data_IF_317329079430
#
_entry.id   IF_317329079430
#
_cell.length_a   1.000
_cell.length_b   1.000
_cell.length_c   1.000
_cell.angle_alpha   90.00
_cell.angle_beta   90.00
_cell.angle_gamma   90.00
#
_symmetry.space_group_name_H-M   'P 1'
#
loop_
_entity.id
_entity.type
_entity.pdbx_description
1 polymer ?
#
# COMPACT_ATOMS: atom_id res chain seq x y z
N UNK A 1 0.60 38.28 -13.88
CA UNK A 1 1.43 37.51 -13.57
C UNK A 1 1.76 37.55 -11.78
N UNK A 2 0.57 36.05 -11.38
CA UNK A 2 0.75 36.34 -9.56
C UNK A 2 2.24 36.24 -9.13
N UNK A 3 1.85 36.55 -7.89
CA UNK A 3 3.50 36.87 -6.88
C UNK A 3 4.09 35.16 -7.10
N UNK A 4 3.29 34.22 -6.50
CA UNK A 4 3.84 33.01 -6.52
C UNK A 4 4.34 32.37 -8.07
N UNK A 5 4.21 32.66 -8.77
CA UNK A 5 4.72 32.16 -10.51
C UNK A 5 5.58 32.98 -10.06
N UNK A 6 6.04 33.94 -9.49
CA UNK A 6 7.54 34.19 -9.61
C UNK A 6 8.61 33.95 -8.65
N UNK A 7 7.84 33.34 -7.89
CA UNK A 7 9.11 32.73 -7.12
C UNK A 7 9.20 31.14 -7.23
N UNK A 8 8.21 30.63 -8.02
CA UNK A 8 8.35 29.73 -8.69
C UNK A 8 9.45 29.34 -9.65
N UNK A 9 9.37 30.53 -10.87
CA UNK A 9 10.70 30.52 -11.52
C UNK A 9 11.68 30.69 -11.02
N UNK A 10 11.67 31.37 -9.66
CA UNK A 10 13.20 31.26 -9.24
C UNK A 10 13.66 30.44 -8.95
N UNK A 11 12.98 29.26 -8.49
CA UNK A 11 13.47 28.26 -8.05
C UNK A 11 13.56 27.20 -8.70
N UNK A 12 13.54 27.41 -10.00
CA UNK A 12 13.66 26.48 -11.11
C UNK A 12 14.62 25.78 -11.34
N UNK A 13 15.54 24.84 -11.67
CA UNK A 13 16.57 24.30 -11.96
C UNK A 13 16.78 23.18 -12.97
N UNK A 14 17.83 22.92 -13.32
CA UNK A 14 17.86 21.83 -14.32
C UNK A 14 17.93 19.97 -13.17
N UNK A 15 17.84 18.81 -13.72
CA UNK A 15 17.72 18.11 -12.79
C UNK A 15 19.59 17.40 -12.40
N UNK A 16 20.26 18.41 -13.64
CA UNK A 16 21.60 18.03 -13.12
C UNK A 16 22.67 18.54 -12.21
N UNK A 17 21.40 20.01 -12.32
CA UNK A 17 22.27 21.17 -11.37
C UNK A 17 21.40 20.72 -9.68
N UNK A 18 19.94 20.10 -9.80
CA UNK A 18 19.94 19.25 -8.43
C UNK A 18 20.74 18.59 -7.97
N UNK A 19 21.40 17.48 -9.03
CA UNK A 19 21.52 16.26 -8.59
C UNK A 19 23.25 16.52 -7.81
N UNK A 20 23.90 18.02 -8.34
CA UNK A 20 25.32 18.31 -7.81
C UNK A 20 24.90 18.86 -6.10
N UNK A 21 23.53 19.22 -6.08
CA UNK A 21 23.68 19.53 -4.30
C UNK A 21 23.81 18.14 -3.37
N UNK A 22 23.51 16.96 -3.90
CA UNK A 22 23.82 15.76 -3.47
C UNK A 22 25.57 15.51 -3.29
N UNK A 23 26.10 15.17 -1.84
CA UNK A 23 27.23 14.98 -1.43
C UNK A 23 27.35 13.62 -1.20
N UNK A 24 28.38 13.01 -0.75
CA UNK A 24 28.90 12.15 0.03
C UNK A 24 29.00 11.72 1.06
N UNK A 25 27.61 10.62 1.11
CA UNK A 25 27.29 10.52 3.09
C UNK A 25 26.02 11.58 3.68
N UNK A 26 25.22 11.97 2.19
CA UNK A 26 24.03 12.34 2.31
C UNK A 26 22.95 11.41 2.21
N UNK A 27 21.83 11.67 3.68
CA UNK A 27 20.70 11.11 3.06
C UNK A 27 19.48 11.55 2.67
N UNK A 28 19.49 11.15 1.37
CA UNK A 28 18.71 11.37 0.18
C UNK A 28 17.62 10.54 0.18
N UNK A 29 16.27 10.81 0.61
CA UNK A 29 15.19 10.56 0.65
C UNK A 29 14.16 10.29 -0.93
N UNK A 30 13.30 9.59 -0.93
CA UNK A 30 12.16 9.64 -1.95
C UNK A 30 10.98 9.82 -1.42
N UNK A 31 9.58 10.58 -1.44
CA UNK A 31 8.63 10.55 -0.96
C UNK A 31 7.91 9.40 -1.64
N UNK A 32 6.63 8.40 -0.49
CA UNK A 32 6.19 7.20 -0.90
C UNK A 32 5.44 7.64 -1.64
N UNK A 33 4.73 6.79 -3.44
CA UNK A 33 4.61 6.61 -4.57
C UNK A 33 5.23 7.06 -5.52
N UNK A 34 5.21 7.53 -6.72
CA UNK A 34 5.89 7.76 -7.55
C UNK A 34 7.08 8.60 -7.12
N UNK A 35 8.14 8.24 -7.85
CA UNK A 35 9.37 8.64 -7.43
C UNK A 35 9.99 9.59 -8.33
N UNK A 36 10.46 11.10 -7.79
CA UNK A 36 11.13 11.91 -9.01
C UNK A 36 12.08 11.19 -9.92
N UNK A 37 11.84 11.07 -11.07
CA UNK A 37 12.48 10.40 -12.18
C UNK A 37 13.83 10.98 -12.70
N UNK A 38 13.86 12.24 -13.01
CA UNK A 38 14.67 13.05 -13.86
C UNK A 38 15.79 13.15 -12.66
N UNK A 39 15.28 13.94 -11.46
CA UNK A 39 16.38 14.05 -10.56
C UNK A 39 17.19 12.62 -9.92
N UNK A 40 16.46 11.47 -9.58
CA UNK A 40 16.81 10.16 -9.25
C UNK A 40 18.22 9.94 -10.27
N UNK A 41 17.27 9.45 -11.55
CA UNK A 41 18.91 9.73 -12.77
C UNK A 41 19.96 10.00 -12.83
N UNK A 42 19.44 11.71 -12.89
CA UNK A 42 20.76 12.28 -12.61
C UNK A 42 21.95 12.21 -11.15
N UNK A 43 20.90 11.88 -10.33
CA UNK A 43 22.13 11.42 -8.79
C UNK A 43 22.80 10.19 -9.22
N UNK A 44 21.95 8.77 -9.66
CA UNK A 44 22.64 7.54 -9.74
C UNK A 44 23.87 7.78 -10.93
N UNK A 45 23.86 8.86 -12.20
CA UNK A 45 24.60 8.95 -13.34
C UNK A 45 26.04 9.23 -12.47
N UNK A 46 25.78 9.67 -11.70
CA UNK A 46 26.85 10.02 -10.65
C UNK A 46 27.62 9.30 -9.69
N UNK A 47 27.43 7.95 -9.74
CA UNK A 47 28.30 6.51 -8.98
C UNK A 47 29.70 6.76 -8.70
N UNK A 48 30.74 7.22 -9.70
CA UNK A 48 31.90 7.09 -9.69
C UNK A 48 32.15 7.93 -9.08
N UNK A 49 31.46 9.21 -8.93
CA UNK A 49 32.05 10.76 -7.76
C UNK A 49 31.25 10.46 -6.80
N UNK A 50 30.29 9.83 -6.12
CA UNK A 50 29.26 9.98 -5.03
C UNK A 50 30.00 8.86 -4.14
N UNK A 51 30.02 9.03 -2.53
CA UNK A 51 30.37 7.47 -2.19
C UNK A 51 29.59 7.87 -0.61
N UNK A 52 28.77 6.52 -0.80
CA UNK A 52 28.20 6.16 0.66
C UNK A 52 27.01 7.65 0.78
N UNK A 53 26.52 7.31 -0.86
CA UNK A 53 24.82 7.91 0.05
C UNK A 53 24.14 7.34 0.35
N UNK A 54 23.18 7.44 1.61
CA UNK A 54 21.96 6.41 1.72
C UNK A 54 20.56 7.12 1.01
N UNK A 55 20.35 5.95 0.35
CA UNK A 55 19.30 6.51 -0.42
C UNK A 55 18.02 6.11 0.12
N UNK A 56 16.83 6.17 0.59
CA UNK A 56 15.89 5.84 0.85
C UNK A 56 14.42 5.91 0.30
N UNK A 57 14.35 4.92 -0.38
CA UNK A 57 13.37 5.26 -1.05
C UNK A 57 11.99 3.92 -0.60
N UNK A 58 10.69 4.20 0.00
CA UNK A 58 9.80 3.67 0.20
C UNK A 58 9.02 2.13 -0.34
N UNK A 59 8.99 2.68 -1.69
CA UNK A 59 8.65 1.96 -2.66
C UNK A 59 9.30 1.83 -3.74
N UNK A 60 9.97 0.67 -4.65
CA UNK A 60 10.77 0.96 -5.52
C UNK A 60 10.60 0.33 -6.69
N UNK A 61 9.82 1.66 -7.68
CA UNK A 61 8.89 1.57 -8.35
C UNK A 61 9.47 2.00 -9.63
N UNK A 62 10.70 2.81 -9.64
CA UNK A 62 11.61 2.92 -10.96
C UNK A 62 13.00 2.23 -10.76
N UNK A 63 13.88 1.83 -11.84
CA UNK A 63 14.60 1.38 -11.70
C UNK A 63 16.16 2.73 -12.20
N UNK A 64 16.60 3.16 -11.05
CA UNK A 64 17.84 3.60 -11.25
C UNK A 64 19.21 3.06 -11.44
N UNK A 65 19.47 2.20 -11.47
CA UNK A 65 20.49 1.46 -11.73
C UNK A 65 21.33 0.78 -10.40
N UNK A 66 20.91 1.98 -9.67
CA UNK A 66 21.72 1.41 -7.94
C UNK A 66 20.96 0.36 -7.01
N UNK A 67 20.07 -0.58 -7.74
CA UNK A 67 19.84 -1.97 -7.83
C UNK A 67 20.93 -2.68 -7.49
N UNK A 68 21.04 -2.83 -9.30
CA UNK A 68 22.85 -3.41 -9.56
C UNK A 68 23.78 -3.74 -8.85
N UNK A 69 24.43 -4.91 -8.65
CA UNK A 69 25.83 -5.42 -7.49
C UNK A 69 26.52 -4.52 -8.15
N UNK A 70 27.44 -4.30 -7.25
CA UNK A 70 28.72 -3.41 -7.39
C UNK A 70 28.22 -1.72 -7.44
N UNK A 71 27.36 -0.91 -6.54
CA UNK A 71 27.18 0.16 -6.43
C UNK A 71 26.81 0.51 -4.78
N UNK A 72 27.16 -0.41 -4.35
CA UNK A 72 26.81 -0.33 -3.42
C UNK A 72 28.09 0.80 -2.17
N UNK A 73 29.30 0.74 -2.81
CA UNK A 73 30.53 1.81 -2.32
C UNK A 73 29.99 3.19 -2.58
N UNK A 74 28.78 3.47 -3.08
CA UNK A 74 28.32 4.37 -3.84
C UNK A 74 27.05 5.06 -3.48
N UNK A 75 25.90 3.98 -3.91
CA UNK A 75 24.68 3.87 -2.65
C UNK A 75 24.50 2.90 -1.73
N UNK A 76 23.91 3.59 -0.90
CA UNK A 76 23.40 2.46 0.33
C UNK A 76 21.99 2.27 -0.13
N UNK A 77 21.35 1.20 0.22
CA UNK A 77 19.94 1.44 -0.45
C UNK A 77 19.10 0.81 0.97
N UNK A 78 18.20 1.77 1.61
CA UNK A 78 17.10 1.18 2.71
C UNK A 78 15.32 1.48 1.86
N UNK A 79 14.78 0.65 2.09
CA UNK A 79 13.20 0.48 1.26
C UNK A 79 12.58 0.73 3.24
N UNK A 80 11.66 0.44 2.89
CA UNK A 80 10.33 0.33 3.63
C UNK A 80 9.00 -0.30 3.05
N UNK A 81 8.23 -0.46 4.10
CA UNK A 81 6.84 -0.97 3.95
C UNK A 81 6.40 -1.90 2.83
N UNK A 82 7.12 -1.96 1.72
CA UNK A 82 6.84 -3.11 0.62
C UNK A 82 8.28 -3.42 -0.26
N UNK A 83 8.60 -4.57 -0.24
CA UNK A 83 9.56 -4.57 -1.39
C UNK A 83 8.81 -5.29 -2.57
N UNK A 84 9.02 -4.54 -3.57
CA UNK A 84 8.68 -5.13 -4.93
C UNK A 84 9.28 -6.10 -5.77
N UNK A 85 8.95 -6.64 -6.22
CA UNK A 85 9.27 -7.54 -7.73
C UNK A 85 11.33 -6.88 -7.90
N UNK A 86 11.37 -5.88 -8.31
CA UNK A 86 12.49 -5.49 -8.40
C UNK A 86 13.53 -5.47 -7.58
N UNK A 87 13.24 -5.17 -6.21
CA UNK A 87 14.48 -5.54 -5.24
C UNK A 87 14.39 -6.30 -3.80
N UNK A 88 13.75 -7.49 -4.52
CA UNK A 88 13.83 -8.75 -4.12
C UNK A 88 14.77 -9.56 -3.85
N UNK A 89 15.25 -9.71 -5.29
CA UNK A 89 16.98 -10.13 -5.22
C UNK A 89 17.84 -9.63 -3.92
N UNK A 90 18.25 -7.64 -4.35
CA UNK A 90 18.82 -7.28 -3.24
C UNK A 90 18.68 -7.42 -2.07
N UNK A 91 17.60 -7.43 -1.76
CA UNK A 91 16.98 -7.73 -0.30
C UNK A 91 16.95 -9.05 0.02
N UNK A 92 17.64 -10.14 -0.80
CA UNK A 92 17.39 -11.47 -0.61
C UNK A 92 19.15 -11.60 -0.65
N UNK A 93 19.84 -11.01 -0.89
CA UNK A 93 21.54 -10.85 -0.83
C UNK A 93 21.34 -9.80 0.15
N UNK A 94 21.06 -9.33 1.08
CA UNK A 94 21.32 -8.43 1.72
C UNK A 94 22.05 -6.90 1.29
N UNK A 95 21.74 -6.58 0.00
CA UNK A 95 22.47 -5.59 -0.24
C UNK A 95 21.37 -4.76 0.05
N UNK A 96 20.52 -4.89 0.48
CA UNK A 96 19.60 -3.64 0.71
C UNK A 96 18.82 -3.78 2.13
N UNK A 97 18.51 -2.71 3.00
CA UNK A 97 18.01 -2.75 4.40
C UNK A 97 16.13 -2.60 4.26
N UNK A 98 15.23 -3.00 5.14
CA UNK A 98 13.97 -2.63 5.19
C UNK A 98 13.60 -2.33 6.50
N UNK A 99 13.57 -0.75 6.53
CA UNK A 99 13.08 -0.03 7.60
C UNK A 99 11.77 -0.12 8.32
N UNK A 100 11.30 -0.56 9.07
CA UNK A 100 9.80 -0.78 9.53
C UNK A 100 9.71 0.34 10.53
N UNK A 101 7.99 0.57 10.60
CA UNK A 101 7.70 1.45 11.17
C UNK A 101 7.44 3.12 10.98
N UNK A 102 8.47 3.26 9.89
CA UNK A 102 8.20 4.66 9.15
C UNK A 102 6.75 5.42 9.00
N UNK A 103 6.06 4.34 8.31
CA UNK A 103 4.52 5.03 7.62
C UNK A 103 3.36 4.53 8.79
N UNK A 104 3.65 4.26 9.99
CA UNK A 104 3.08 3.54 11.31
C UNK A 104 1.94 4.95 11.81
N UNK A 105 1.47 4.66 11.76
CA UNK A 105 0.03 5.89 12.77
C UNK A 105 0.47 5.91 14.40
N UNK A 106 0.99 4.99 14.94
CA UNK A 106 2.05 5.09 16.05
C UNK A 106 2.96 5.66 16.58
N UNK A 107 2.89 6.57 17.58
CA UNK A 107 3.71 6.87 18.19
C UNK A 107 5.11 6.18 17.76
N UNK A 108 6.52 6.55 17.74
CA UNK A 108 7.59 6.33 17.45
C UNK A 108 8.96 6.95 17.50
N UNK A 109 10.31 6.38 17.61
CA UNK A 109 11.54 7.49 17.57
C UNK A 109 11.23 8.19 16.53
N UNK A 110 11.39 9.65 16.18
CA UNK A 110 11.82 10.55 15.12
C UNK A 110 12.57 9.58 14.50
N UNK A 111 12.06 9.66 13.29
CA UNK A 111 13.19 9.22 11.79
C UNK A 111 14.19 10.00 11.90
N UNK A 112 15.68 9.49 11.30
CA UNK A 112 16.70 9.72 10.67
C UNK A 112 16.37 10.97 9.86
N UNK A 113 17.65 12.32 10.33
CA UNK A 113 17.21 13.40 9.35
C UNK A 113 17.55 13.38 8.03
N UNK A 114 16.58 13.82 7.33
CA UNK A 114 16.38 13.91 5.51
C UNK A 114 17.22 15.33 5.17
N UNK A 115 18.92 14.81 4.55
CA UNK A 115 19.26 15.57 4.03
C UNK A 115 18.81 16.54 2.72
N UNK A 116 18.02 15.59 1.93
CA UNK A 116 17.63 16.18 0.37
C UNK A 116 16.32 14.97 0.21
N UNK A 117 15.12 15.53 0.33
CA UNK A 117 13.69 14.93 0.10
C UNK A 117 13.17 15.27 -1.49
N UNK A 118 13.23 14.32 -2.28
CA UNK A 118 12.91 14.44 -3.28
C UNK A 118 11.23 13.98 -3.71
N UNK A 119 10.48 14.71 -4.44
CA UNK A 119 9.46 14.26 -4.16
C UNK A 119 8.62 14.79 -5.57
N UNK A 120 7.16 14.40 -5.85
CA UNK A 120 6.84 14.69 -7.73
C UNK A 120 5.58 15.49 -7.05
N UNK A 121 5.37 16.76 -7.57
CA UNK A 121 4.07 17.93 -7.46
C UNK A 121 3.56 18.23 -9.11
N UNK A 122 1.92 18.48 -8.75
CA UNK A 122 1.54 18.81 -10.25
C UNK A 122 2.37 20.46 -10.24
N UNK A 123 2.16 21.30 -11.16
CA UNK A 123 2.27 22.69 -11.22
C UNK A 123 1.57 23.26 -10.06
N UNK A 124 2.12 24.64 -9.58
CA UNK A 124 1.28 25.51 -8.99
C UNK A 124 -0.05 26.25 -9.35
N UNK A 125 -1.05 25.85 -8.49
CA UNK A 125 -2.52 26.73 -9.39
C UNK A 125 -2.12 27.88 -9.01
N UNK A 126 -3.26 29.32 -9.15
CA UNK A 126 -2.94 30.71 -9.26
C UNK A 126 -2.82 31.17 -7.58
N UNK A 127 -2.62 30.26 -6.54
CA UNK A 127 -2.78 30.58 -5.37
C UNK A 127 -1.38 29.92 -4.84
N UNK A 128 -0.58 29.75 -5.29
CA UNK A 128 0.55 28.74 -5.11
C UNK A 128 0.64 27.15 -4.66
N UNK A 129 -0.30 26.17 -4.65
CA UNK A 129 -0.80 25.19 -4.07
C UNK A 129 -0.03 24.41 -5.24
N UNK A 130 0.78 23.46 -4.87
CA UNK A 130 0.73 22.12 -6.20
C UNK A 130 0.20 21.07 -5.17
N UNK A 131 -0.09 20.03 -5.59
CA UNK A 131 -1.10 18.48 -5.13
C UNK A 131 -0.19 17.50 -5.67
N UNK A 132 0.22 16.68 -4.39
CA UNK A 132 1.26 15.56 -4.38
C UNK A 132 0.48 14.59 -5.82
N UNK A 133 -0.24 14.46 -5.86
CA UNK A 133 -1.12 13.78 -7.25
C UNK A 133 -2.47 12.98 -6.83
N UNK A 134 -2.39 11.22 -6.79
CA UNK A 134 -2.97 10.45 -6.47
C UNK A 134 -2.77 9.89 -5.27
N UNK A 135 -1.71 10.41 -4.57
CA UNK A 135 -1.47 9.53 -2.94
C UNK A 135 -0.53 10.88 -2.70
N UNK A 136 -1.39 10.41 -0.83
CA UNK A 136 -0.35 12.13 0.05
C UNK A 136 0.53 10.72 1.06
N UNK A 137 0.34 10.01 1.40
CA UNK A 137 1.27 8.60 2.56
C UNK A 137 1.42 10.11 2.97
N UNK A 138 2.98 9.91 3.86
CA UNK A 138 3.84 10.26 4.51
C UNK A 138 4.04 11.99 4.23
N UNK A 139 3.54 12.19 3.15
CA UNK A 139 4.74 13.02 2.02
C UNK A 139 4.82 14.45 2.66
N UNK A 140 3.73 14.93 3.79
CA UNK A 140 3.81 16.41 4.25
C UNK A 140 4.89 16.49 5.64
N UNK A 141 4.87 15.10 6.45
CA UNK A 141 5.61 15.14 7.16
C UNK A 141 7.25 14.60 6.85
N UNK A 142 7.57 14.41 5.49
CA UNK A 142 8.85 14.24 4.92
C UNK A 142 9.76 15.47 4.90
N UNK A 143 8.34 16.31 4.18
CA UNK A 143 8.74 17.33 3.83
C UNK A 143 9.40 18.70 5.00
N UNK A 144 8.66 18.26 6.50
CA UNK A 144 8.89 19.05 7.43
C UNK A 144 9.97 18.96 8.29
N UNK A 145 10.68 17.23 7.90
CA UNK A 145 11.85 16.67 8.09
C UNK A 145 13.06 16.82 7.39
N UNK A 146 12.93 17.46 6.08
CA UNK A 146 13.90 17.14 5.46
C UNK A 146 14.88 19.20 5.57
N UNK A 147 16.19 18.98 5.55
CA UNK A 147 16.85 19.97 5.22
C UNK A 147 16.41 20.59 3.75
N UNK A 148 16.56 20.41 2.56
CA UNK A 148 15.92 20.60 1.56
C UNK A 148 15.11 19.73 0.66
N UNK A 149 14.23 20.27 0.44
CA UNK A 149 13.00 19.47 -0.74
C UNK A 149 13.41 20.19 -2.28
N UNK A 150 13.59 18.95 -2.78
CA UNK A 150 13.55 19.26 -4.35
C UNK A 150 12.03 18.28 -4.98
N UNK A 151 11.33 19.05 -5.57
CA UNK A 151 9.82 18.97 -6.44
C UNK A 151 10.42 18.96 -8.00
N UNK A 152 10.04 17.26 -8.12
CA UNK A 152 9.60 17.24 -9.67
C UNK A 152 8.49 17.32 -10.05
N UNK A 153 8.06 18.77 -11.04
CA UNK A 153 7.04 19.38 -11.59
C UNK A 153 6.87 18.23 -12.87
N UNK A 154 5.35 17.47 -12.34
CA UNK A 154 4.59 16.75 -13.62
C UNK A 154 2.98 17.00 -13.69
N UNK A 155 2.90 18.01 -15.28
CA UNK A 155 1.43 18.36 -15.30
C UNK A 155 0.32 17.35 -15.58
N UNK A 156 1.01 16.27 -15.47
CA UNK A 156 0.14 14.56 -15.52
C UNK A 156 -0.80 14.92 -14.50
N UNK A 157 -0.37 15.13 -13.45
CA UNK A 157 -0.88 14.75 -11.98
C UNK A 157 -2.36 15.43 -11.92
N UNK A 158 -2.99 13.99 -11.60
CA UNK A 158 -4.35 14.77 -11.03
C UNK A 158 -4.29 15.44 -9.81
N UNK A 159 -5.24 15.91 -9.63
CA UNK A 159 -5.43 17.00 -8.48
C UNK A 159 -6.46 16.40 -7.55
N UNK A 160 -6.58 15.76 -6.40
CA UNK A 160 -7.71 15.42 -5.56
C UNK A 160 -7.63 16.10 -4.37
N UNK A 161 -9.57 15.91 -4.01
CA UNK A 161 -9.31 16.77 -2.50
C UNK A 161 -8.35 16.35 -1.59
N UNK A 162 -9.16 16.88 -0.11
CA UNK A 162 -8.59 16.32 1.33
C UNK A 162 -7.79 17.37 1.49
N UNK A 163 -6.02 16.81 1.80
CA UNK A 163 -5.42 17.31 2.30
C UNK A 163 -3.78 17.66 1.65
N UNK A 164 -4.39 16.95 0.25
CA UNK A 164 -3.23 16.40 -0.89
C UNK A 164 -2.17 17.90 -1.63
N UNK A 165 -2.19 19.28 -0.55
CA UNK A 165 -1.51 19.46 -1.48
C UNK A 165 -0.32 20.57 -0.38
N UNK A 166 0.78 20.96 -0.73
CA UNK A 166 1.81 21.39 -0.48
C UNK A 166 1.98 23.40 -1.42
N UNK A 167 2.15 24.14 -0.58
CA UNK A 167 2.32 25.15 -1.33
C UNK A 167 4.03 25.70 -1.85
N UNK A 168 4.31 26.34 -2.56
CA UNK A 168 5.69 26.91 -3.56
C UNK A 168 6.81 27.21 -2.12
N UNK A 169 6.24 27.86 -0.72
CA UNK A 169 6.84 28.00 0.37
C UNK A 169 7.72 27.30 0.95
N UNK A 170 7.26 25.67 1.12
CA UNK A 170 7.70 24.50 1.40
C UNK A 170 8.35 23.64 0.43
N UNK A 171 9.16 24.49 -0.24
CA UNK A 171 9.30 23.61 -1.59
C UNK A 171 11.20 24.53 -1.79
N UNK A 172 11.87 24.05 -1.92
CA UNK A 172 13.56 24.73 -1.58
C UNK A 172 13.32 25.01 -3.45
N UNK A 173 13.89 23.88 -4.46
CA UNK A 173 13.63 24.17 -5.77
C UNK A 173 12.71 22.86 -6.48
N UNK A 174 12.51 23.29 -7.30
CA UNK A 174 11.31 22.42 -8.59
C UNK A 174 12.68 22.24 -9.93
N UNK A 175 12.21 20.77 -10.47
CA UNK A 175 12.48 20.30 -11.71
C UNK A 175 11.50 20.02 -12.59
N UNK A 176 11.59 20.43 -13.82
CA UNK A 176 10.38 20.29 -15.17
C UNK A 176 11.05 18.57 -15.08
N UNK A 177 10.07 17.69 -15.32
CA UNK A 177 10.56 16.85 -15.74
C UNK A 177 9.25 16.00 -17.06
N UNK A 178 10.01 16.85 -18.58
CA UNK A 178 9.64 16.50 -19.62
C UNK A 178 9.14 15.47 -20.02
N UNK A 179 9.71 14.10 -19.88
CA UNK A 179 10.42 13.01 -20.43
C UNK A 179 8.99 12.47 -19.84
N UNK A 180 8.65 11.97 -18.59
CA UNK A 180 7.47 11.89 -18.06
C UNK A 180 5.75 12.64 -18.59
N UNK A 181 6.11 13.65 -19.36
CA UNK A 181 4.85 14.14 -20.17
C UNK A 181 4.61 12.83 -21.29
N UNK A 182 5.45 12.38 -21.37
CA UNK A 182 5.33 11.37 -22.99
C UNK A 182 4.94 9.81 -22.20
N UNK A 183 5.46 9.54 -21.31
CA UNK A 183 5.05 7.61 -21.65
C UNK A 183 3.44 7.37 -20.78
N UNK A 184 3.27 6.21 -21.55
CA UNK A 184 1.81 6.08 -21.69
C UNK A 184 1.83 4.76 -20.70
N UNK A 185 1.64 5.02 -19.29
CA UNK A 185 2.05 4.24 -18.40
C UNK A 185 0.11 3.54 -18.34
N UNK A 186 0.23 2.30 -18.91
CA UNK A 186 -1.19 1.94 -18.44
C UNK A 186 -1.38 0.48 -17.85
N UNK A 187 -1.93 1.31 -16.38
CA UNK A 187 -1.35 -0.23 -15.42
C UNK A 187 -3.25 -1.14 -15.27
N UNK A 188 -4.06 -0.36 -16.57
CA UNK A 188 -5.38 -1.80 -16.73
C UNK A 188 -5.25 -3.03 -17.14
N UNK A 189 -3.91 -3.32 -17.49
CA UNK A 189 -3.42 -4.73 -18.37
C UNK A 189 -3.68 -5.53 -16.84
N UNK A 190 -4.05 -6.27 -17.26
CA UNK A 190 -3.82 -7.84 -16.75
C UNK A 190 -5.83 -8.44 -16.48
N UNK A 191 -6.14 -9.75 -16.64
CA UNK A 191 -7.06 -10.51 -16.21
C UNK A 191 -6.89 -10.99 -14.64
N UNK A 192 -8.13 -10.89 -14.20
CA UNK A 192 -8.56 -11.33 -12.74
C UNK A 192 -8.09 -12.66 -12.95
N UNK A 193 -7.29 -13.49 -11.88
CA UNK A 193 -7.10 -15.12 -11.69
C UNK A 193 -7.81 -15.53 -11.57
N UNK A 194 -7.95 -16.67 -11.74
CA UNK A 194 -9.41 -17.92 -12.30
C UNK A 194 -9.72 -18.05 -10.09
N UNK A 195 -9.00 -18.12 -9.31
CA UNK A 195 -9.17 -17.89 -7.93
C UNK A 195 -9.73 -17.02 -7.31
N UNK A 196 -9.70 -15.74 -7.73
CA UNK A 196 -10.93 -14.17 -7.48
C UNK A 196 -12.14 -14.77 -8.17
N UNK A 197 -12.50 -15.41 -9.30
CA UNK A 197 -14.01 -15.59 -8.94
C UNK A 197 -14.62 -16.70 -8.37
N UNK A 198 -13.34 -17.76 -7.53
CA UNK A 198 -14.03 -18.66 -7.06
C UNK A 198 -14.01 -18.08 -5.18
N UNK A 199 -13.36 -17.09 -5.14
CA UNK A 199 -13.24 -16.57 -3.93
C UNK A 199 -14.35 -15.33 -2.99
N UNK A 200 -14.91 -15.02 -4.64
CA UNK A 200 -15.67 -13.98 -4.35
C UNK A 200 -17.06 -13.99 -4.05
N UNK A 201 -17.75 -15.31 -4.51
CA UNK A 201 -19.34 -15.63 -3.43
C UNK A 201 -18.88 -15.69 -2.13
N UNK A 202 -17.97 -16.17 -1.72
CA UNK A 202 -17.84 -16.68 -0.21
C UNK A 202 -17.13 -15.19 0.72
N UNK A 203 -16.63 -14.44 0.28
CA UNK A 203 -16.33 -12.95 0.11
C UNK A 203 -17.68 -12.61 0.16
N UNK A 204 -18.33 -12.45 -0.43
CA UNK A 204 -19.66 -11.37 -0.43
C UNK A 204 -20.51 -11.74 0.24
N UNK A 205 -20.64 -13.16 0.83
CA UNK A 205 -21.97 -13.82 1.60
C UNK A 205 -21.45 -13.23 3.18
N UNK A 206 -20.11 -12.58 3.68
CA UNK A 206 -20.11 -11.48 4.23
C UNK A 206 -20.23 -10.05 4.75
N UNK A 207 -20.48 -10.08 3.52
CA UNK A 207 -20.93 -8.04 3.03
C UNK A 207 -22.19 -8.02 3.47
N UNK A 208 -22.54 -6.66 3.78
CA UNK A 208 -23.89 -6.41 4.17
C UNK A 208 -24.02 -4.79 2.90
N UNK A 209 -25.38 -4.22 2.83
CA UNK A 209 -25.35 -2.77 2.10
C UNK A 209 -25.14 -2.40 3.18
N UNK A 210 -24.24 -1.02 3.07
CA UNK A 210 -24.16 0.19 3.76
C UNK A 210 -23.05 0.06 4.65
N UNK A 211 -21.75 -1.17 4.43
CA UNK A 211 -20.98 -1.16 4.78
C UNK A 211 -19.72 -0.16 4.50
N UNK A 212 -19.06 -0.07 5.37
CA UNK A 212 -17.98 1.15 5.21
C UNK A 212 -16.38 -0.23 4.17
N UNK A 213 -15.89 0.02 3.65
CA UNK A 213 -15.17 -0.80 2.99
C UNK A 213 -13.65 -0.84 2.74
N UNK A 214 -12.49 -1.72 3.15
CA UNK A 214 -11.45 -1.29 2.75
C UNK A 214 -10.82 -2.97 1.76
N UNK A 215 -10.25 -2.71 1.01
CA UNK A 215 -9.72 -3.68 -0.13
C UNK A 215 -8.35 -4.01 0.04
N UNK A 216 -7.35 -4.11 0.33
CA UNK A 216 -6.26 -4.56 0.17
C UNK A 216 -5.13 -4.68 -1.13
N UNK A 217 -3.99 -4.29 -1.72
CA UNK A 217 -3.17 -4.24 -2.51
C UNK A 217 -3.57 -6.13 -2.33
N UNK A 218 -3.25 -7.32 -3.51
CA UNK A 218 -2.40 -8.74 -3.92
C UNK A 218 -3.01 -9.08 -4.89
N UNK A 219 -2.90 -9.92 -5.46
CA UNK A 219 -2.81 -10.60 -6.55
C UNK A 219 -3.94 -11.24 -6.28
N UNK A 220 -4.97 -11.39 -5.45
CA UNK A 220 -6.10 -11.77 -5.60
C UNK A 220 -7.41 -10.77 -5.02
N UNK A 221 -6.96 -10.22 -3.47
CA UNK A 221 -7.91 -9.05 -3.15
C UNK A 221 -7.88 -7.69 -4.10
N UNK A 222 -7.36 -7.56 -4.86
CA UNK A 222 -7.29 -6.31 -5.76
C UNK A 222 -8.46 -6.27 -6.67
N UNK A 223 -8.56 -7.56 -7.19
CA UNK A 223 -9.25 -7.74 -8.25
C UNK A 223 -10.72 -8.31 -8.07
N UNK A 224 -11.09 -8.89 -6.89
CA UNK A 224 -12.41 -8.97 -6.03
C UNK A 224 -13.74 -7.69 -6.97
N UNK A 225 -13.64 -6.31 -6.62
CA UNK A 225 -14.23 -5.94 -7.36
C UNK A 225 -14.30 -6.13 -8.93
N UNK A 226 -13.83 -5.94 -9.37
CA UNK A 226 -13.94 -6.55 -11.05
C UNK A 226 -14.63 -8.10 -11.37
N UNK A 227 -14.44 -9.27 -10.61
CA UNK A 227 -15.27 -10.19 -10.47
C UNK A 227 -16.54 -10.49 -9.94
N UNK A 228 -17.08 -8.93 -9.21
CA UNK A 228 -18.26 -8.57 -9.27
C UNK A 228 -18.42 -8.93 -7.68
N UNK A 229 -17.69 -8.82 -6.95
CA UNK A 229 -18.12 -9.32 -5.28
C UNK A 229 -19.02 -8.30 -4.63
N UNK A 230 -18.85 -7.00 -5.19
CA UNK A 230 -20.10 -5.62 -4.93
C UNK A 230 -21.06 -5.79 -5.83
N UNK A 231 -21.17 -6.38 -6.70
CA UNK A 231 -22.09 -6.14 -7.63
C UNK A 231 -23.75 -5.51 -7.17
N UNK A 232 -23.95 -6.55 -6.08
CA UNK A 232 -25.73 -6.83 -5.75
C UNK A 232 -25.16 -6.02 -4.10
N UNK A 233 -24.63 -4.91 -4.17
CA UNK A 233 -24.55 -4.36 -2.61
C UNK A 233 -24.69 -2.75 -3.28
N UNK A 234 -25.31 -2.34 -2.19
CA UNK A 234 -25.65 -0.70 -2.14
C UNK A 234 -25.34 0.03 -1.43
N UNK A 235 -25.17 1.38 -1.25
CA UNK A 235 -24.57 2.17 -0.20
C UNK A 235 -23.41 1.94 0.68
N UNK A 236 -22.81 1.61 -0.28
CA UNK A 236 -21.18 1.10 0.55
C UNK A 236 -20.51 2.35 0.92
N UNK A 237 -19.62 2.89 1.74
CA UNK A 237 -18.46 3.94 1.67
C UNK A 237 -17.20 3.05 1.69
N UNK A 238 -16.30 3.98 1.41
CA UNK A 238 -15.14 4.07 1.33
C UNK A 238 -14.40 4.55 1.93
N UNK A 239 -13.41 3.59 3.21
CA UNK A 239 -12.10 4.31 3.67
C UNK A 239 -11.70 3.24 3.89
N UNK A 240 -10.11 3.78 2.96
CA UNK A 240 -9.19 2.35 2.58
C UNK A 240 -7.71 3.12 2.31
N UNK A 241 -6.58 2.48 2.43
CA UNK A 241 -5.21 2.91 2.62
C UNK A 241 -4.79 2.92 0.85
N UNK A 242 -5.39 1.86 0.01
CA UNK A 242 -5.31 2.54 -1.77
C UNK A 242 -6.97 2.10 -2.15
N UNK A 243 -7.23 2.78 -3.23
CA UNK A 243 -9.02 1.94 -3.98
C UNK A 243 -8.03 1.06 -4.85
N UNK A 244 -8.58 -0.53 -4.84
CA UNK A 244 -8.69 -1.39 -5.23
C UNK A 244 -9.56 -1.26 -6.88
N UNK A 245 -8.94 -2.32 -7.44
CA UNK A 245 -9.43 -1.68 -9.12
C UNK A 245 -10.82 -2.01 -9.16
N UNK A 246 -11.31 -1.59 -9.89
CA UNK A 246 -13.10 -1.30 -10.13
C UNK A 246 -13.82 -0.67 -9.24
N UNK A 247 -13.08 0.03 -8.25
CA UNK A 247 -13.98 1.20 -7.16
C UNK A 247 -14.25 2.12 -7.68
N UNK A 248 -13.45 3.21 -8.69
CA UNK A 248 -14.09 3.97 -9.38
C UNK A 248 -15.32 3.95 -9.93
N UNK A 249 -15.35 2.80 -10.76
CA UNK A 249 -16.62 2.35 -11.81
C UNK A 249 -17.93 2.33 -10.95
N UNK A 250 -17.82 1.36 -9.57
CA UNK A 250 -18.83 1.33 -9.09
C UNK A 250 -19.40 2.53 -8.34
N UNK A 251 -18.32 3.75 -8.15
CA UNK A 251 -18.90 4.94 -7.60
C UNK A 251 -19.63 5.44 -8.87
N UNK A 252 -19.24 5.53 -10.03
CA UNK A 252 -20.37 6.20 -11.19
C UNK A 252 -21.44 5.34 -11.30
N UNK A 253 -21.65 4.00 -10.97
CA UNK A 253 -22.67 3.02 -11.02
C UNK A 253 -23.43 3.72 -9.71
N UNK A 254 -23.04 4.62 -8.71
CA UNK A 254 -23.99 4.74 -7.28
C UNK A 254 -23.93 3.47 -6.47
N UNK A 255 -23.27 2.78 -6.94
CA UNK A 255 -23.03 1.44 -5.54
C UNK A 255 -22.46 1.97 -4.87
N UNK A 256 -21.30 2.50 -4.68
CA UNK A 256 -20.55 3.34 -3.84
C UNK A 256 -21.14 4.72 -3.33
N UNK A 257 -21.28 5.24 -2.51
CA UNK A 257 -22.25 6.84 -2.40
C UNK A 257 -22.05 7.08 -0.93
N UNK A 258 -20.99 6.45 -0.16
CA UNK A 258 -20.91 6.61 1.45
C UNK A 258 -21.62 7.48 2.58
N UNK A 259 -23.32 7.06 1.68
CA UNK A 259 -24.31 7.54 2.36
C UNK A 259 -24.28 7.31 3.75
N UNK A 260 -24.03 6.14 4.14
CA UNK A 260 -23.93 5.64 5.47
C UNK A 260 -22.59 5.18 6.04
N UNK A 261 -21.91 6.15 5.89
CA UNK A 261 -20.45 6.28 6.48
C UNK A 261 -20.53 6.81 7.75
N UNK A 262 -20.43 6.41 8.97
CA UNK A 262 -19.98 7.29 9.76
C UNK A 262 -19.39 8.66 10.39
N UNK A 263 -18.01 8.43 9.41
CA UNK A 263 -17.10 9.20 9.41
C UNK A 263 -16.98 9.44 7.62
N UNK A 264 -16.47 11.11 7.77
CA UNK A 264 -16.85 11.53 6.31
C UNK A 264 -17.82 10.73 5.37
N UNK A 265 -19.38 11.39 5.50
CA UNK A 265 -20.40 11.19 4.88
C UNK A 265 -20.20 11.56 3.64
N UNK A 266 -20.24 10.56 2.24
CA UNK A 266 -20.48 11.09 1.49
C UNK A 266 -19.29 10.78 0.48
N UNK A 267 -17.80 10.91 1.49
CA UNK A 267 -16.30 11.17 0.72
C UNK A 267 -16.18 9.23 0.26
N UNK A 268 -15.11 9.06 -0.37
CA UNK A 268 -14.23 8.06 -0.76
C UNK A 268 -12.86 8.44 0.12
N UNK A 269 -12.75 7.45 1.11
CA UNK A 269 -11.75 8.21 2.09
C UNK A 269 -10.41 7.36 1.34
N UNK A 270 -8.79 8.03 1.05
CA UNK A 270 -7.88 6.53 0.96
C UNK A 270 -6.69 7.88 1.07
N UNK A 271 -5.54 7.11 1.24
CA UNK A 271 -4.56 7.52 1.23
C UNK A 271 -3.52 7.29 0.01
N UNK A 272 -3.95 6.91 -0.83
CA UNK A 272 -3.65 6.21 -2.03
C UNK A 272 -5.18 6.37 -3.24
N UNK A 273 -5.40 6.85 -4.16
CA UNK A 273 -6.29 6.86 -4.95
C UNK A 273 -5.55 6.23 -6.63
N UNK A 274 -6.16 5.39 -7.35
CA UNK A 274 -5.58 4.49 -8.28
C UNK A 274 -6.25 3.55 -9.51
N UNK A 275 -5.93 3.51 -10.17
CA UNK A 275 -7.32 2.82 -11.35
C UNK A 275 -6.66 3.12 -12.99
N UNK A 276 -7.48 2.50 -13.80
CA UNK A 276 -6.91 2.98 -15.21
C UNK A 276 -6.87 4.44 -15.36
N UNK A 277 -6.27 4.87 -16.50
CA UNK A 277 -6.80 6.21 -16.75
C UNK A 277 -7.88 7.32 -16.46
N UNK A 278 -8.93 6.05 -17.07
CA UNK A 278 -10.44 7.03 -17.48
C UNK A 278 -10.96 6.91 -15.85
N UNK A 279 -10.26 6.17 -14.77
CA UNK A 279 -10.42 6.40 -13.53
C UNK A 279 -9.47 7.31 -12.95
N UNK A 280 -8.38 7.87 -13.21
CA UNK A 280 -7.83 8.79 -12.95
C UNK A 280 -8.90 10.14 -13.43
N UNK A 281 -9.09 10.09 -14.36
CA UNK A 281 -9.72 11.34 -14.96
C UNK A 281 -10.76 11.90 -14.03
N UNK A 282 -11.63 10.77 -14.09
CA UNK A 282 -12.63 10.35 -12.91
C UNK A 282 -12.36 11.13 -11.33
N UNK A 283 -11.48 10.69 -10.89
CA UNK A 283 -11.02 11.31 -9.59
C UNK A 283 -10.27 12.91 -9.97
N UNK A 284 -10.13 13.09 -11.00
CA UNK A 284 -9.05 14.78 -10.82
C UNK A 284 -10.21 15.76 -10.85
N UNK A 285 -9.91 16.86 -10.02
CA UNK A 285 -10.56 17.98 -9.44
C UNK A 285 -11.81 17.44 -8.83
N UNK A 286 -12.09 15.78 -8.69
CA UNK A 286 -13.25 15.64 -8.42
C UNK A 286 -13.75 15.37 -6.14
N UNK A 287 -14.48 16.28 -6.00
CA UNK A 287 -14.57 16.53 -4.74
C UNK A 287 -14.69 15.38 -3.84
N UNK A 288 -15.78 14.36 -4.36
CA UNK A 288 -16.07 13.29 -3.97
C UNK A 288 -14.46 12.19 -3.16
N UNK A 289 -13.82 12.33 -3.83
CA UNK A 289 -12.15 11.70 -3.19
C UNK A 289 -11.03 12.48 -2.40
N UNK A 290 -11.17 11.89 -1.21
CA UNK A 290 -10.16 12.98 -0.32
C UNK A 290 -9.32 12.11 -0.14
N UNK A 291 -7.93 11.96 0.02
CA UNK A 291 -6.70 11.70 0.55
C UNK A 291 -6.26 12.27 1.39
N UNK A 292 -5.54 11.90 2.26
CA UNK A 292 -5.14 11.97 3.53
C UNK A 292 -3.67 11.12 3.82
N UNK A 293 -3.02 11.97 4.65
CA UNK A 293 -2.09 11.17 5.87
C UNK A 293 -2.24 10.05 5.65
N UNK A 294 -1.38 9.02 5.64
CA UNK A 294 -0.99 7.23 5.61
C UNK A 294 -1.47 7.31 7.68
N UNK A 295 -1.12 7.99 8.43
CA UNK A 295 -1.05 8.06 9.53
C UNK A 295 -2.26 8.43 10.35
N UNK A 296 -3.41 9.58 9.44
CA UNK A 296 -4.94 9.48 9.58
C UNK A 296 -5.85 8.58 9.06
N UNK A 297 -5.59 7.96 7.86
CA UNK A 297 -5.98 7.10 7.28
C UNK A 297 -5.83 5.44 7.39
N UNK A 298 -4.89 5.23 8.02
CA UNK A 298 -4.52 3.83 8.74
C UNK A 298 -4.64 3.86 10.36
N UNK A 299 -5.27 5.06 10.65
CA UNK A 299 -4.60 4.88 12.46
C UNK A 299 -6.14 4.03 12.71
N UNK A 300 -5.86 3.10 13.86
CA UNK A 300 -6.61 2.03 14.40
C UNK A 300 -7.97 2.76 14.87
N UNK A 301 -7.75 3.60 15.70
CA UNK A 301 -8.51 4.62 16.40
C UNK A 301 -9.61 5.77 15.25
N UNK A 302 -9.13 5.74 14.21
CA UNK A 302 -9.73 6.77 13.08
C UNK A 302 -10.63 5.61 12.48
N UNK A 303 -9.92 4.62 11.85
CA UNK A 303 -10.61 3.11 10.91
C UNK A 303 -11.93 2.95 11.83
N UNK A 304 -11.62 2.68 13.36
CA UNK A 304 -12.81 2.42 14.47
C UNK A 304 -13.99 3.16 14.18
N UNK A 305 -13.79 4.17 14.04
CA UNK A 305 -15.22 5.23 14.24
C UNK A 305 -16.25 4.83 12.87
N UNK A 306 -15.83 4.31 12.07
CA UNK A 306 -17.02 3.93 11.28
C UNK A 306 -17.57 2.51 11.14
N UNK A 307 -18.86 3.02 11.54
CA UNK A 307 -19.78 1.84 11.71
C UNK A 307 -19.83 0.55 10.29
N UNK A 308 -20.04 -1.07 10.78
CA UNK A 308 -19.77 -1.66 9.77
C UNK A 308 -18.31 -1.27 9.10
N UNK A 309 -17.57 -1.25 9.31
CA UNK A 309 -15.90 -1.47 8.87
C UNK A 309 -15.45 -2.90 8.07
N UNK A 310 -15.60 -3.14 7.04
CA UNK A 310 -14.85 -4.09 6.72
C UNK A 310 -13.83 -4.07 5.80
N UNK A 311 -12.75 -4.69 6.67
CA UNK A 311 -11.45 -4.81 5.56
C UNK A 311 -10.66 -6.22 5.31
N UNK A 312 -10.90 -6.01 4.45
CA UNK A 312 -10.36 -7.54 3.17
C UNK A 312 -9.37 -7.51 2.63
N UNK A 313 -8.27 -8.52 3.12
CA UNK A 313 -6.98 -8.64 2.94
C UNK A 313 -6.00 -9.47 2.47
N UNK A 314 -5.06 -9.75 1.40
CA UNK A 314 -4.61 -10.95 1.25
C UNK A 314 -3.73 -11.42 2.19
N UNK A 315 -3.71 -12.95 2.22
CA UNK A 315 -2.33 -13.16 3.18
C UNK A 315 -1.51 -14.57 2.15
N UNK A 316 -0.46 -14.73 2.51
CA UNK A 316 0.43 -15.83 1.95
C UNK A 316 0.18 -17.06 2.91
N UNK A 317 0.36 -17.14 3.81
CA UNK A 317 -0.37 -18.44 4.68
C UNK A 317 -0.61 -18.07 6.01
N UNK A 318 -1.98 -19.25 6.04
CA UNK A 318 -2.78 -18.92 7.71
C UNK A 318 -2.20 -20.50 8.26
N UNK A 319 -1.88 -20.58 9.64
CA UNK A 319 -1.28 -21.65 10.44
C UNK A 319 -2.61 -22.18 10.86
N UNK A 320 -2.44 -23.43 11.63
CA UNK A 320 -3.83 -23.68 12.36
C UNK A 320 -4.56 -23.35 13.44
N UNK A 321 -3.83 -22.15 14.08
CA UNK A 321 -4.13 -21.31 15.12
C UNK A 321 -4.32 -20.12 15.11
N UNK A 322 -4.42 -19.96 13.39
CA UNK A 322 -4.88 -18.75 13.26
C UNK A 322 -3.98 -17.72 12.86
N UNK A 323 -2.42 -18.14 12.92
CA UNK A 323 -1.37 -16.72 12.98
C UNK A 323 -1.62 -16.48 11.25
N UNK A 324 -1.51 -15.47 10.67
CA UNK A 324 -2.02 -15.03 9.09
C UNK A 324 -0.11 -14.38 8.90
N UNK A 325 0.38 -15.04 8.24
CA UNK A 325 1.98 -14.04 7.23
C UNK A 325 1.36 -14.01 6.33
N UNK A 326 1.50 -12.37 5.77
CA UNK A 326 0.87 -12.20 4.72
C UNK A 326 2.73 -11.21 3.60
N UNK A 327 3.77 -11.08 4.61
CA UNK A 327 4.87 -10.27 4.02
C UNK A 327 5.95 -11.37 3.98
N UNK A 328 6.30 -12.46 4.20
CA UNK A 328 7.15 -13.01 4.13
C UNK A 328 7.00 -14.76 4.03
N UNK A 329 8.22 -15.18 3.34
CA UNK A 329 8.08 -16.86 3.72
C UNK A 329 9.36 -17.55 4.13
N UNK A 330 9.17 -18.31 5.43
CA UNK A 330 10.62 -18.01 6.03
C UNK A 330 10.84 -16.87 5.93
N UNK A 331 12.36 -16.53 6.33
CA UNK A 331 12.98 -14.98 6.19
C UNK A 331 13.42 -14.00 5.05
N UNK A 332 12.38 -14.73 4.40
CA UNK A 332 12.34 -14.08 3.11
C UNK A 332 10.78 -13.52 2.72
N UNK A 333 11.60 -11.56 2.79
CA UNK A 333 10.43 -10.49 2.57
C UNK A 333 10.33 -10.55 1.02
N UNK A 334 8.85 -10.71 1.16
CA UNK A 334 7.81 -10.97 -0.24
C UNK A 334 7.53 -10.18 -0.68
N UNK A 335 7.31 -9.05 0.49
CA UNK A 335 6.06 -7.51 0.13
C UNK A 335 6.85 -7.21 1.42
N UNK A 336 6.23 -6.09 1.99
CA UNK A 336 5.96 -6.00 3.59
C UNK A 336 4.63 -5.97 4.46
N UNK A 337 4.29 -5.29 5.73
CA UNK A 337 3.19 -5.63 6.47
C UNK A 337 1.94 -4.41 5.77
N UNK A 338 2.23 -3.66 5.15
CA UNK A 338 1.50 -2.05 5.02
C UNK A 338 0.72 -1.97 5.75
N UNK A 339 -0.62 -1.46 5.99
CA UNK A 339 -1.58 -0.93 6.94
C UNK A 339 -2.81 -2.07 7.51
N UNK A 340 -2.00 -3.63 6.82
CA UNK A 340 -2.74 -4.44 7.07
C UNK A 340 -3.32 -4.46 8.70
N UNK A 341 -2.61 -5.07 9.53
CA UNK A 341 -2.65 -5.20 10.68
C UNK A 341 -3.68 -3.94 11.48
N UNK A 342 -2.89 -2.91 11.08
CA UNK A 342 -4.16 -1.69 11.23
C UNK A 342 -5.75 -1.95 11.23
N UNK A 343 -5.88 -2.28 10.10
CA UNK A 343 -7.35 -2.36 9.08
C UNK A 343 -7.99 -3.38 10.13
N UNK A 344 -7.23 -4.93 9.95
CA UNK A 344 -7.02 -5.82 11.21
C UNK A 344 -7.99 -4.91 12.81
N UNK A 345 -7.48 -4.45 13.42
CA UNK A 345 -7.42 -3.70 14.79
C UNK A 345 -8.72 -2.73 14.50
N UNK A 346 -8.73 -2.25 13.56
CA UNK A 346 -9.70 -0.88 13.08
C UNK A 346 -10.72 -1.65 12.98
N UNK A 347 -10.74 -2.30 12.30
CA UNK A 347 -12.34 -3.12 12.26
C UNK A 347 -13.16 -4.08 13.04
N UNK A 348 -11.91 -4.68 14.05
CA UNK A 348 -12.24 -5.10 15.02
C UNK A 348 -12.81 -4.42 15.93
N UNK A 349 -12.18 -3.23 16.24
CA UNK A 349 -12.81 -1.83 17.20
C UNK A 349 -14.27 -1.47 16.69
N UNK A 350 -14.42 -1.77 15.31
CA UNK A 350 -15.84 -0.82 14.64
C UNK A 350 -16.68 -1.58 15.26
N UNK A 351 -18.47 -0.96 15.47
CA UNK A 351 -19.26 -1.73 15.78
C UNK A 351 -19.91 -2.07 14.57
N UNK A 352 -20.17 -3.72 14.40
CA UNK A 352 -20.23 -4.87 13.36
C UNK A 352 -19.01 -4.45 12.30
N UNK A 353 -18.19 -4.36 12.67
CA UNK A 353 -16.97 -4.50 11.66
C UNK A 353 -16.25 -5.48 11.73
N UNK A 354 -15.74 -6.46 10.74
CA UNK A 354 -15.44 -7.40 9.89
C UNK A 354 -13.91 -7.23 9.39
N UNK A 355 -13.23 -8.30 9.82
CA UNK A 355 -12.06 -8.64 9.27
C UNK A 355 -11.66 -9.83 8.57
N UNK A 356 -11.44 -10.01 6.77
CA UNK A 356 -11.65 -10.82 6.58
C UNK A 356 -10.59 -11.29 5.41
N UNK A 357 -9.33 -12.05 5.69
CA UNK A 357 -8.23 -12.57 5.55
C UNK A 357 -8.68 -13.50 4.11
N UNK A 358 -7.86 -12.93 2.74
CA UNK A 358 -8.79 -14.02 1.62
C UNK A 358 -7.03 -14.67 0.92
N UNK A 359 -7.09 -16.13 0.54
CA UNK A 359 -6.01 -16.90 0.22
C UNK A 359 -6.57 -17.73 -0.89
N UNK A 360 -5.84 -17.86 -1.66
CA UNK A 360 -5.69 -19.64 -2.35
C UNK A 360 -5.61 -20.40 -1.23
N UNK A 361 -6.11 -21.70 -1.27
CA UNK A 361 -5.95 -22.70 -0.38
C UNK A 361 -4.61 -23.00 -0.68
N UNK A 362 -4.07 -23.19 -1.98
CA UNK A 362 -2.69 -23.69 -2.57
C UNK A 362 -2.00 -22.56 -3.12
N UNK A 363 -0.45 -22.92 -3.19
CA UNK A 363 0.64 -22.39 -4.31
C UNK A 363 1.61 -23.07 -4.61
N UNK A 364 2.07 -22.64 -5.79
CA UNK A 364 2.94 -23.87 -6.74
C UNK A 364 1.98 -24.50 -7.47
N UNK A 365 1.19 -24.27 -8.07
CA UNK A 365 -0.01 -25.22 -8.89
C UNK A 365 -0.04 -26.11 -8.49
N UNK A 366 -0.42 -26.02 -6.94
CA UNK A 366 -1.49 -27.04 -5.68
C UNK A 366 -0.75 -27.65 -5.22
N UNK A 367 0.90 -27.58 -5.48
CA UNK A 367 2.07 -28.46 -4.57
C UNK A 367 1.73 -28.40 -3.26
N UNK A 368 1.80 -26.91 -2.76
CA UNK A 368 1.81 -26.69 -1.39
C UNK A 368 0.68 -25.58 -0.70
N UNK A 369 0.37 -26.17 0.23
CA UNK A 369 -0.63 -25.37 1.10
C UNK A 369 -0.38 -24.49 1.80
N UNK A 370 -1.39 -23.70 1.37
CA UNK A 370 -1.37 -22.13 2.31
C UNK A 370 -2.13 -22.02 3.70
N UNK A 371 -2.62 -23.13 4.02
CA UNK A 371 -3.58 -23.57 5.07
C UNK A 371 -2.37 -24.78 5.75
N UNK A 372 -1.55 -23.92 7.05
CA UNK A 372 -0.22 -24.94 7.27
C UNK A 372 -0.28 -25.48 8.30
N UNK A 373 -0.08 -26.16 8.83
CA UNK A 373 0.09 -26.89 10.42
C UNK A 373 0.49 -25.54 11.53
N UNK A 374 1.97 -25.23 10.93
CA UNK A 374 2.68 -24.40 11.60
C UNK A 374 3.32 -23.45 9.91
N UNK A 375 3.13 -21.49 10.75
CA UNK A 375 4.37 -21.13 10.09
C UNK A 375 5.67 -21.87 9.94
N UNK A 376 6.11 -21.52 8.73
CA UNK A 376 7.58 -21.92 8.33
C UNK A 376 8.33 -21.03 9.41
N UNK A 377 9.52 -21.33 9.38
CA UNK A 377 10.67 -20.97 10.82
C UNK A 377 11.24 -19.66 9.89
N UNK A 378 11.03 -18.83 10.59
CA UNK A 378 11.81 -17.35 10.47
C UNK A 378 10.36 -16.60 9.48
N UNK A 379 9.02 -17.30 9.25
CA UNK A 379 8.09 -16.88 8.70
C UNK A 379 7.32 -15.17 9.53
N UNK A 380 7.58 -14.34 9.18
CA UNK A 380 7.19 -13.19 10.20
C UNK A 380 5.17 -12.87 9.92
N UNK A 381 4.58 -12.80 11.11
CA UNK A 381 3.34 -13.08 11.64
C UNK A 381 2.98 -11.61 11.51
N UNK A 382 2.33 -11.39 10.43
CA UNK A 382 1.43 -10.28 9.58
C UNK A 382 0.81 -9.48 10.26
N UNK A 383 -0.32 -10.56 10.51
CA UNK A 383 -1.63 -10.72 11.51
C UNK A 383 -1.80 -11.56 12.97
N UNK A 384 -1.22 -11.05 14.06
CA UNK A 384 -1.27 -12.12 14.93
C UNK A 384 -2.60 -12.80 15.43
N UNK A 385 -2.75 -14.00 15.77
CA UNK A 385 -4.08 -14.84 15.83
C UNK A 385 -5.20 -14.24 16.57
N UNK A 386 -4.87 -13.13 17.73
CA UNK A 386 -5.64 -12.52 18.33
C UNK A 386 -6.90 -11.59 17.26
N UNK A 387 -5.81 -11.03 16.72
CA UNK A 387 -6.42 -9.74 15.44
C UNK A 387 -7.31 -11.01 14.36
N UNK A 388 -7.25 -12.24 14.15
CA UNK A 388 -7.97 -12.90 13.41
C UNK A 388 -8.98 -13.08 13.10
N UNK A 389 -9.99 -12.98 12.28
CA UNK A 389 -11.42 -13.21 12.34
C UNK A 389 -12.37 -13.86 11.47
N UNK A 390 -12.02 -13.66 9.97
CA UNK A 390 -12.14 -14.78 9.09
C UNK A 390 -11.36 -14.81 8.51
N UNK A 391 -11.34 -16.18 7.69
CA UNK A 391 -10.26 -16.71 6.36
C UNK A 391 -11.18 -17.24 5.18
N UNK A 392 -10.90 -17.13 4.18
CA UNK A 392 -11.36 -17.35 2.91
C UNK A 392 -10.95 -18.32 2.13
N UNK A 393 -11.07 -18.53 1.44
CA UNK A 393 -10.88 -19.92 0.42
C UNK A 393 -11.33 -20.09 -1.00
N UNK A 394 -11.13 -20.69 -2.01
CA UNK A 394 -11.65 -20.92 -3.11
C UNK A 394 -13.04 -22.26 -2.64
N UNK A 395 -11.97 -22.80 -1.50
CA UNK A 395 -13.79 -23.85 -0.48
C UNK A 395 -14.57 -23.11 0.41
N UNK A 396 -13.84 -22.15 0.78
CA UNK A 396 -15.41 -21.28 1.60
C UNK A 396 -14.86 -20.49 2.95
N UNK A 397 -15.64 -20.21 3.88
CA UNK A 397 -15.78 -19.20 4.70
C UNK A 397 -15.11 -20.27 5.94
N UNK A 398 -13.71 -20.27 6.86
CA UNK A 398 -13.38 -20.46 8.26
C UNK A 398 -13.85 -18.88 9.05
N UNK A 399 -14.89 -18.68 9.89
CA UNK A 399 -14.45 -17.79 11.19
C UNK A 399 -14.40 -18.64 12.70
N UNK A 400 -12.92 -17.52 12.63
CA UNK A 400 -11.92 -17.38 14.02
C UNK A 400 -11.73 -17.19 15.27
N UNK A 401 -12.80 -15.70 15.41
CA UNK A 401 -13.00 -15.03 16.51
C UNK A 401 -13.86 -15.89 17.19
N UNK A 402 -13.88 -15.37 18.84
CA UNK A 402 -14.63 -16.54 20.00
C UNK A 402 -14.03 -17.66 19.40
N UNK A 403 -13.57 -18.42 18.80
CA UNK A 403 -13.22 -20.00 18.48
C UNK A 403 -11.78 -20.65 19.78
N UNK A 404 -12.18 -21.53 20.27
CA UNK A 404 -11.03 -21.96 20.76
C UNK A 404 -9.58 -22.07 19.85
N UNK A 405 -8.61 -23.13 19.82
CA UNK A 405 -6.99 -23.51 19.54
C UNK A 405 -7.93 -24.70 18.21
N UNK A 406 -8.77 -25.42 18.65
CA UNK A 406 -9.55 -26.35 18.16
C UNK A 406 -10.30 -26.45 17.49
N UNK A 407 -11.35 -25.24 17.66
CA UNK A 407 -12.46 -25.00 16.68
C UNK A 407 -11.63 -24.39 15.77
N UNK A 408 -10.72 -23.55 15.66
CA UNK A 408 -10.24 -22.79 14.71
C UNK A 408 -9.23 -23.60 13.52
N UNK A 409 -8.73 -24.45 13.88
CA UNK A 409 -8.10 -25.51 13.67
C UNK A 409 -9.11 -26.13 12.44
N UNK A 410 -10.28 -26.66 12.97
CA UNK A 410 -10.98 -27.72 12.45
C UNK A 410 -11.58 -27.05 11.31
N UNK A 411 -12.23 -25.78 11.92
CA UNK A 411 -12.52 -24.55 10.42
C UNK A 411 -11.72 -24.52 9.40
N UNK A 412 -10.50 -24.35 9.95
CA UNK A 412 -9.34 -23.95 8.58
C UNK A 412 -8.95 -25.05 7.74
N UNK A 413 -9.16 -26.20 8.67
CA UNK A 413 -9.31 -27.51 7.77
C UNK A 413 -10.37 -27.54 6.88
N UNK A 414 -11.59 -27.26 7.18
CA UNK A 414 -12.17 -26.98 6.16
C UNK A 414 -12.28 -26.47 4.95
N UNK A 415 -11.71 -25.34 4.94
CA UNK A 415 -11.21 -24.34 3.81
C UNK A 415 -9.90 -24.67 3.57
N UNK A 416 -9.37 -25.39 3.63
CA UNK A 416 -7.84 -26.44 2.97
C UNK A 416 -8.43 -26.78 2.18
N UNK A 417 -7.61 -27.21 0.75
CA UNK A 417 -7.26 -27.88 -0.03
C UNK A 417 -7.45 -28.79 0.30
N UNK A 418 -8.83 -30.36 -0.26
CA UNK A 418 -8.90 -31.35 -0.24
C UNK A 418 -7.35 -32.34 0.36
N UNK A 419 -7.12 -32.15 -0.61
CA UNK A 419 -5.22 -32.96 -0.63
C UNK A 419 -4.82 -33.11 0.60
N UNK A 420 -4.36 -31.50 1.30
CA UNK A 420 -4.47 -31.34 2.32
C UNK A 420 -4.85 -31.77 3.61
N UNK A 421 -6.26 -32.40 3.46
CA UNK A 421 -6.71 -31.94 5.18
C UNK A 421 -6.51 -33.03 5.84
N UNK A 422 -6.40 -34.40 5.09
CA UNK A 422 -5.66 -35.32 5.91
C UNK A 422 -4.10 -35.38 6.62
N UNK A 423 -3.04 -34.81 5.89
CA UNK A 423 -1.97 -34.13 6.36
C UNK A 423 -2.13 -33.07 8.13
N UNK A 424 -3.05 -32.38 7.29
CA UNK A 424 -3.27 -31.31 8.24
C UNK A 424 -4.42 -31.98 9.70
N UNK A 425 -4.95 -32.58 9.70
CA UNK A 425 -5.62 -33.33 10.57
C UNK A 425 -4.58 -34.33 11.59
N UNK A 426 -3.64 -34.97 11.10
CA UNK A 426 -2.72 -35.64 11.77
C UNK A 426 -1.43 -34.45 12.29
N UNK A 427 -1.22 -33.48 12.17
CA UNK A 427 -0.54 -31.94 12.58
C UNK A 427 -1.06 -32.06 13.63
N UNK A 428 -2.52 -31.43 13.16
CA UNK A 428 -3.51 -30.98 14.58
C UNK A 428 -3.43 -31.94 16.16
N UNK A 429 -3.34 -33.06 15.41
CA UNK A 429 -3.27 -34.23 16.49
C UNK A 429 -1.88 -34.67 17.31
N UNK A 430 -0.87 -33.94 16.47
CA UNK A 430 0.20 -34.35 17.35
C UNK A 430 0.67 -32.68 17.91
N UNK A 431 0.16 -31.43 17.34
CA UNK A 431 0.60 -30.22 17.80
C UNK A 431 -0.22 -29.69 18.72
N UNK A 432 -1.92 -29.27 18.94
CA UNK A 432 -2.52 -28.67 19.45
C UNK A 432 -3.11 -29.49 20.37
N UNK A 433 -4.26 -30.89 20.17
CA UNK A 433 -4.64 -31.50 21.21
C UNK A 433 -4.37 -33.35 20.78
N UNK A 434 -4.42 -34.66 21.81
CA UNK A 434 -4.81 -35.77 20.89
C UNK A 434 -5.67 -36.23 20.18
#
# INVERSE_FOLDING_TARGET
>A
MTIELDEYKKKLISAEDAAKLVKSGDHVAFTFGREAQAVGLAIAARKEELRNVHVYIPSVGRDYGWYDPGWEDSFSITMSYIVLPMARDMVRERRADFALGLTSPMEGPEPPPIDILLTEVSPPDRHGYCSFGASLWDKKERVRQAKLVIAEVNPRLIRTAGDNFIHISEIDYFVENREEAERKVDTSGGAPPPVASAVAPHVASLLRDGDTIQIGAGTVTEWLPRVGLLDNLSDLGVHTEMTARGIVKLVREGAINGKRKTLHPGKVIATAVGGARQDMEFIDGNPLFEVYSVHYVNNPAVIAQNDNMVAINGALAVDLTGQIAAESVGPYMYSGPGGQLMFAMGAMLSKGGRYISVLPSTAQNGAISRIVPQLEPGTIVTVPRVCADYVVTEYGVAKLRAKTVRERALALMEVAHPHFREELHKAARRLLWP
#
